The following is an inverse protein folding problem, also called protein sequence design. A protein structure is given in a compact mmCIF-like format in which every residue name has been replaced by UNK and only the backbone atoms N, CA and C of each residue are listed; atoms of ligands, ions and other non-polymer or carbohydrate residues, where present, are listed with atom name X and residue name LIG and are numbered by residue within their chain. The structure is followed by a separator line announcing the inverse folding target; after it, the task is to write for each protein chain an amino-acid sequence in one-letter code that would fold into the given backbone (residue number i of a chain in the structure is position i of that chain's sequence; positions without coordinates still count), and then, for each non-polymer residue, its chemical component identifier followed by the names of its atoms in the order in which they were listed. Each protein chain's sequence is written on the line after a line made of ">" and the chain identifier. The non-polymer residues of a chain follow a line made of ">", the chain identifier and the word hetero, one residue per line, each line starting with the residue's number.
data_IF_788998268422
#
_entry.id   IF_788998268422
#
_cell.length_a   1.000
_cell.length_b   1.000
_cell.length_c   1.000
_cell.angle_alpha   90.00
_cell.angle_beta   90.00
_cell.angle_gamma   90.00
#
_symmetry.space_group_name_H-M   'P 1'
#
loop_
_entity.id
_entity.type
_entity.pdbx_description
1 polymer ?
#
# COMPACT_ATOMS: atom_id res chain seq x y z
N UNK A 1 -10.57 -8.63 4.13
CA UNK A 1 -10.80 -7.28 4.37
C UNK A 1 -10.26 -6.95 3.63
N UNK A 2 -10.47 -5.50 3.43
CA UNK A 2 -9.82 -4.41 2.26
C UNK A 2 -8.31 -3.73 3.10
N UNK A 3 -7.72 -2.67 1.73
CA UNK A 3 -7.10 -2.45 2.65
C UNK A 3 -7.59 -1.09 3.74
N UNK A 4 -7.44 -0.89 5.01
CA UNK A 4 -8.25 -0.58 5.81
C UNK A 4 -7.60 0.51 6.75
N UNK A 5 -7.58 1.79 7.36
CA UNK A 5 -6.53 2.37 8.01
C UNK A 5 -5.26 3.40 7.35
N UNK A 6 -5.45 3.03 6.27
CA UNK A 6 -4.65 4.16 4.91
C UNK A 6 -4.67 5.46 4.99
N UNK A 7 -6.59 5.84 4.98
CA UNK A 7 -6.93 6.87 5.25
C UNK A 7 -6.73 8.34 6.22
N UNK A 8 -6.76 6.65 7.21
CA UNK A 8 -6.64 7.82 8.12
C UNK A 8 -5.00 8.46 8.63
N UNK A 9 -4.42 7.90 7.77
CA UNK A 9 -3.12 9.06 7.77
C UNK A 9 -3.10 9.34 6.88
N UNK A 10 -3.42 9.41 5.58
CA UNK A 10 -2.99 10.08 4.30
C UNK A 10 -4.20 11.44 4.60
N UNK A 11 -5.50 11.61 5.21
CA UNK A 11 -5.96 12.80 5.81
C UNK A 11 -5.55 13.83 6.87
N UNK A 12 -4.27 13.00 7.47
CA UNK A 12 -3.54 13.96 8.28
C UNK A 12 -2.16 14.12 7.76
N UNK A 13 -1.70 13.64 7.14
CA UNK A 13 -0.50 14.27 5.59
C UNK A 13 -0.85 15.05 4.95
N UNK A 14 -2.13 14.69 4.05
CA UNK A 14 -2.66 16.35 2.93
C UNK A 14 -2.68 17.20 3.74
N UNK A 15 -3.02 16.73 5.29
CA UNK A 15 -3.23 18.74 5.87
C UNK A 15 -2.03 18.92 6.72
N UNK A 16 -0.96 18.10 5.95
CA UNK A 16 0.31 18.12 7.04
C UNK A 16 0.35 18.90 8.76
N UNK A 17 -0.10 17.44 8.97
CA UNK A 17 0.06 17.49 10.89
C UNK A 17 1.32 16.86 11.03
N UNK A 18 1.14 16.84 12.13
CA UNK A 18 2.36 16.60 12.97
C UNK A 18 2.75 15.10 12.66
N UNK A 19 3.86 14.78 12.24
CA UNK A 19 4.26 13.36 12.25
C UNK A 19 4.15 12.33 13.42
N UNK A 20 4.79 13.17 14.45
CA UNK A 20 5.42 12.64 15.86
C UNK A 20 4.44 12.93 16.70
N UNK A 21 3.28 13.62 17.00
CA UNK A 21 2.81 13.79 17.76
C UNK A 21 0.78 13.65 17.39
N UNK A 22 0.68 13.80 15.78
CA UNK A 22 -0.84 13.03 15.69
C UNK A 22 -0.97 12.24 15.03
N UNK A 23 0.17 11.86 13.68
CA UNK A 23 0.12 10.77 12.87
C UNK A 23 0.61 9.42 13.15
N UNK A 24 1.90 9.28 13.22
CA UNK A 24 2.58 7.85 14.66
C UNK A 24 1.60 7.78 15.56
N UNK A 25 1.12 8.64 16.32
CA UNK A 25 -0.21 8.14 17.36
C UNK A 25 -0.81 7.31 17.06
N UNK A 26 -1.67 7.46 15.45
CA UNK A 26 -3.11 7.07 15.06
C UNK A 26 -2.64 5.38 14.85
N UNK A 27 -1.38 4.66 15.29
CA UNK A 27 -1.03 3.45 14.25
C UNK A 27 -1.88 2.47 15.69
N UNK A 28 -1.22 2.40 16.73
CA UNK A 28 -2.42 1.48 17.89
C UNK A 28 -4.01 1.64 17.67
N UNK A 29 -4.44 3.26 16.96
CA UNK A 29 -6.09 3.48 17.66
C UNK A 29 -6.44 2.27 15.84
N UNK A 30 -5.87 2.88 15.06
CA UNK A 30 -5.91 1.92 12.90
C UNK A 30 -6.04 0.42 13.95
N UNK A 31 -4.89 0.11 14.61
CA UNK A 31 -4.49 -1.69 14.49
C UNK A 31 -5.87 -1.94 15.58
N UNK A 32 -6.46 -1.07 16.57
CA UNK A 32 -7.78 -1.75 17.32
C UNK A 32 -8.63 -1.83 16.13
N UNK A 33 -8.99 -0.79 15.64
CA UNK A 33 -10.14 -0.66 14.65
C UNK A 33 -10.11 -2.28 13.82
N UNK A 34 -9.02 -2.33 12.84
CA UNK A 34 -9.00 -3.70 12.30
C UNK A 34 -8.89 -4.58 13.21
N UNK A 35 -8.56 -4.82 14.56
CA UNK A 35 -8.89 -5.50 15.36
C UNK A 35 -10.28 -6.25 15.70
N UNK A 36 -11.11 -5.14 15.99
CA UNK A 36 -12.64 -5.26 16.05
C UNK A 36 -13.16 -5.70 15.06
N UNK A 37 -13.06 -5.14 13.72
CA UNK A 37 -13.73 -5.29 12.83
C UNK A 37 -13.47 -6.95 12.26
N UNK A 38 -12.45 -7.43 12.63
CA UNK A 38 -11.83 -8.93 12.52
C UNK A 38 -12.70 -9.77 13.69
N UNK A 39 -12.33 -9.33 14.91
CA UNK A 39 -13.40 -10.24 15.60
C UNK A 39 -14.85 -10.09 15.19
N UNK A 40 -15.51 -9.02 14.82
CA UNK A 40 -17.14 -8.90 14.36
C UNK A 40 -17.07 -10.34 13.32
N UNK A 41 -16.30 -10.00 12.22
CA UNK A 41 -16.15 -10.66 11.30
C UNK A 41 -16.21 -12.54 11.89
N UNK A 42 -15.07 -13.03 12.54
CA UNK A 42 -15.05 -14.00 13.21
C UNK A 42 -16.36 -14.36 14.05
N UNK A 43 -17.03 -13.56 14.89
CA UNK A 43 -18.21 -13.67 15.18
C UNK A 43 -19.38 -13.85 14.66
N UNK A 44 -19.63 -13.42 13.47
CA UNK A 44 -20.34 -13.69 12.48
C UNK A 44 -20.16 -14.88 11.95
N UNK A 45 -19.07 -15.66 11.83
CA UNK A 45 -18.68 -17.03 11.54
C UNK A 45 -17.77 -17.21 10.07
N UNK A 46 -17.01 -16.08 10.36
CA UNK A 46 -16.20 -16.13 8.95
C UNK A 46 -15.05 -17.48 9.44
N UNK A 47 -14.35 -18.06 8.57
CA UNK A 47 -13.76 -19.30 8.76
C UNK A 47 -11.75 -18.60 8.17
N UNK A 48 -11.89 -17.66 7.18
CA UNK A 48 -10.88 -17.53 6.68
C UNK A 48 -10.94 -15.51 6.41
N UNK A 49 -9.83 -15.29 6.70
CA UNK A 49 -9.96 -13.83 6.82
C UNK A 49 -8.38 -13.42 6.24
N UNK A 50 -8.54 -12.84 5.18
CA UNK A 50 -7.64 -12.32 4.44
C UNK A 50 -6.85 -10.57 4.61
N UNK A 51 -6.27 -10.13 6.00
CA UNK A 51 -5.93 -8.57 5.91
C UNK A 51 -4.77 -8.14 5.65
N UNK A 52 -4.92 -7.75 5.07
CA UNK A 52 -3.74 -6.87 3.82
C UNK A 52 -2.82 -5.50 5.11
N UNK A 53 -1.62 -5.58 4.86
CA UNK A 53 -0.62 -4.45 5.15
C UNK A 53 -0.99 -3.38 4.30
N UNK A 54 -0.56 -2.21 4.47
CA UNK A 54 -0.28 -1.33 3.89
C UNK A 54 1.08 -1.38 2.58
N UNK A 55 1.01 -0.41 1.90
CA UNK A 55 1.97 -0.54 1.05
C UNK A 55 2.95 0.40 1.67
N UNK A 56 4.36 0.32 0.62
CA UNK A 56 5.67 1.05 0.93
C UNK A 56 5.01 2.83 0.53
N UNK A 57 4.64 3.22 1.27
CA UNK A 57 3.53 5.08 0.79
C UNK A 57 4.91 5.86 0.77
N UNK A 58 6.55 5.52 1.46
CA UNK A 58 7.28 6.55 0.69
C UNK A 58 7.95 6.11 -0.44
N UNK A 59 6.96 5.10 -1.14
CA UNK A 59 7.18 5.35 -3.33
C UNK A 59 6.32 5.58 -3.90
N UNK A 60 5.15 5.95 -3.12
CA UNK A 60 3.47 6.70 -3.58
C UNK A 60 3.79 7.98 -4.02
N UNK A 61 3.60 8.08 -5.46
CA UNK A 61 3.81 9.48 -5.84
C UNK A 61 3.22 10.94 -4.91
N UNK A 62 2.16 10.80 -5.05
CA UNK A 62 1.79 11.72 -4.03
C UNK A 62 2.34 12.22 -2.59
N UNK A 63 2.78 11.31 -2.23
CA UNK A 63 3.85 11.38 -1.09
C UNK A 63 5.38 12.12 -1.17
N UNK A 64 5.65 11.46 -2.10
CA UNK A 64 6.51 12.11 -2.85
C UNK A 64 6.91 13.81 -2.88
N UNK A 65 5.53 13.83 -3.69
CA UNK A 65 5.18 15.30 -4.47
C UNK A 65 4.82 16.65 -2.79
N UNK A 66 4.66 15.95 -1.62
CA UNK A 66 3.46 16.40 -0.61
C UNK A 66 4.83 16.54 0.63
N UNK A 67 5.76 15.69 0.61
CA UNK A 67 6.88 15.39 1.52
C UNK A 67 7.94 15.36 0.86
N UNK A 68 8.44 16.11 0.03
CA UNK A 68 9.70 16.94 -0.48
C UNK A 68 10.68 16.63 1.06
N UNK A 69 11.51 15.99 0.76
CA UNK A 69 13.20 16.02 1.31
C UNK A 69 13.65 16.93 0.26
N UNK A 70 14.86 17.90 0.81
CA UNK A 70 16.01 18.75 0.35
C UNK A 70 17.32 17.45 0.70
N UNK A 71 17.37 16.84 1.68
CA UNK A 71 18.12 15.80 1.99
C UNK A 71 17.92 14.76 0.92
N UNK A 72 18.94 14.54 0.02
CA UNK A 72 18.93 13.38 -0.71
C UNK A 72 19.43 12.31 0.39
N UNK A 73 19.68 11.99 1.53
CA UNK A 73 19.79 11.14 1.73
C UNK A 73 18.57 10.36 3.16
N UNK A 74 17.37 11.10 2.70
CA UNK A 74 15.91 10.65 3.00
C UNK A 74 15.51 10.05 1.85
N UNK A 75 15.86 9.64 1.19
CA UNK A 75 15.89 8.53 -0.39
C UNK A 75 16.49 7.58 -0.15
N UNK A 76 16.04 6.56 -0.61
CA UNK A 76 16.43 5.06 -1.08
C UNK A 76 16.99 5.32 -2.56
N UNK A 77 18.01 3.87 -2.85
CA UNK A 77 18.18 3.79 -4.47
C UNK A 77 17.40 4.05 -5.42
N UNK A 78 16.14 3.70 -4.82
CA UNK A 78 14.71 3.57 -5.69
C UNK A 78 14.38 5.10 -6.30
N UNK A 79 14.51 5.98 -5.00
CA UNK A 79 13.88 6.79 -5.12
C UNK A 79 12.61 7.25 -3.60
N UNK A 80 12.58 6.07 -2.81
CA UNK A 80 11.46 6.14 -2.21
C UNK A 80 11.52 7.02 -0.98
N UNK A 81 11.24 8.14 -0.15
CA UNK A 81 11.03 8.29 1.26
C UNK A 81 11.30 6.90 1.88
N UNK A 82 13.14 6.93 2.71
CA UNK A 82 12.80 6.03 3.80
C UNK A 82 11.58 6.25 5.14
N UNK A 83 12.09 7.50 5.73
CA UNK A 83 11.42 7.55 6.95
C UNK A 83 9.58 6.62 6.48
N UNK A 84 9.14 6.93 5.37
CA UNK A 84 7.79 7.05 5.13
C UNK A 84 7.56 5.38 4.74
N UNK A 85 8.86 4.86 4.59
CA UNK A 85 8.31 3.33 4.35
C UNK A 85 8.84 2.80 5.31
N UNK A 86 9.94 3.52 6.28
CA UNK A 86 9.43 2.64 8.02
C UNK A 86 8.31 2.71 8.54
N UNK A 87 7.46 3.86 8.49
CA UNK A 87 6.52 4.00 9.01
C UNK A 87 5.32 2.98 8.27
N UNK A 88 5.53 2.79 7.38
CA UNK A 88 4.47 1.78 6.46
C UNK A 88 4.86 0.34 7.51
N UNK A 89 6.07 0.00 7.75
CA UNK A 89 6.35 -0.91 8.33
C UNK A 89 5.99 -1.63 9.65
N UNK A 90 6.68 0.07 9.90
CA UNK A 90 5.77 0.27 11.66
C UNK A 90 4.37 -0.22 12.03
N UNK A 91 4.05 0.13 11.20
CA UNK A 91 2.19 -0.36 10.83
C UNK A 91 1.93 -1.82 10.60
N UNK A 92 2.64 -2.20 9.64
CA UNK A 92 2.73 -3.95 9.19
C UNK A 92 3.29 -4.24 10.16
N UNK A 93 4.20 -4.26 10.96
CA UNK A 93 4.43 -4.85 12.28
C UNK A 93 3.50 -5.48 13.29
N UNK A 94 2.70 -4.05 13.67
CA UNK A 94 2.03 -3.86 14.67
C UNK A 94 0.78 -4.62 14.12
N UNK A 95 0.38 -4.61 12.77
CA UNK A 95 -0.33 -5.50 12.46
C UNK A 95 -0.44 -6.58 12.62
N UNK A 96 0.95 -7.32 11.81
CA UNK A 96 1.08 -8.90 12.53
C UNK A 96 0.90 -9.43 13.74
N UNK A 97 1.36 -8.58 14.65
CA UNK A 97 1.56 -8.91 16.29
C UNK A 97 -0.13 -9.12 16.72
N UNK A 98 -0.78 -8.39 16.05
CA UNK A 98 -2.23 -8.22 16.38
C UNK A 98 -3.03 -9.46 16.10
N UNK A 99 -2.54 -9.97 14.93
CA UNK A 99 -3.09 -11.17 14.02
C UNK A 99 -2.59 -12.09 15.05
N UNK A 100 -1.26 -11.92 15.05
CA UNK A 100 -1.09 -13.50 16.18
C UNK A 100 -1.71 -13.29 17.58
N UNK A 101 -2.32 -11.94 18.26
CA UNK A 101 -2.45 -11.92 19.50
C UNK A 101 -4.32 -12.29 19.44
N UNK A 102 -4.84 -12.49 18.19
CA UNK A 102 -6.05 -12.58 18.26
C UNK A 102 -6.43 -14.03 17.67
N UNK A 103 -5.21 -14.26 17.65
CA UNK A 103 -5.05 -15.97 16.86
C UNK A 103 -5.58 -17.09 18.32
N UNK A 104 -6.77 -17.39 18.41
CA UNK A 104 -6.82 -17.81 19.56
C UNK A 104 -8.22 -19.35 19.02
N UNK A 105 -8.67 -19.00 18.13
CA UNK A 105 -9.91 -19.76 17.68
C UNK A 105 -9.18 -21.05 16.31
N UNK A 106 -8.76 -22.44 16.95
CA UNK A 106 -8.04 -22.76 15.47
C UNK A 106 -8.58 -23.41 14.53
N UNK A 107 -9.82 -23.11 14.45
CA UNK A 107 -10.97 -23.60 13.76
C UNK A 107 -10.70 -21.90 12.27
N UNK A 108 -10.40 -20.96 13.08
CA UNK A 108 -10.39 -19.59 12.00
C UNK A 108 -8.86 -19.78 11.91
N UNK A 109 -8.52 -19.00 10.48
CA UNK A 109 -7.33 -19.12 9.45
C UNK A 109 -7.24 -17.43 9.64
N UNK A 110 -6.58 -16.68 10.10
CA UNK A 110 -6.11 -15.76 10.22
C UNK A 110 -4.83 -15.43 9.21
N UNK A 111 -4.84 -14.48 8.04
CA UNK A 111 -3.93 -14.30 6.83
C UNK A 111 -3.74 -12.84 6.47
N UNK A 112 -2.10 -12.70 6.92
CA UNK A 112 -1.73 -11.09 6.63
C UNK A 112 -0.81 -11.46 5.20
N UNK A 113 -1.53 -10.09 4.29
CA UNK A 113 -1.06 -10.31 3.00
C UNK A 113 0.04 -9.13 2.78
N UNK A 114 0.82 -9.42 2.49
CA UNK A 114 2.30 -8.67 2.23
C UNK A 114 2.07 -7.57 1.23
N UNK A 115 1.25 -6.96 1.09
CA UNK A 115 0.99 -5.64 -0.24
C UNK A 115 2.64 -5.03 -0.25
N UNK A 116 3.07 -4.88 0.83
CA UNK A 116 4.30 -3.68 0.85
C UNK A 116 5.10 -4.37 0.07
N UNK A 117 5.89 -6.00 0.07
CA UNK A 117 6.44 -6.52 -0.48
C UNK A 117 6.41 -6.98 -1.83
N UNK A 118 4.75 -6.87 -2.01
CA UNK A 118 4.44 -7.54 -3.77
C UNK A 118 4.46 -6.37 -4.35
N UNK A 119 4.16 -5.10 -3.80
CA UNK A 119 4.67 -3.60 -4.52
C UNK A 119 5.98 -3.26 -4.65
N UNK A 120 6.73 -3.65 -3.36
CA UNK A 120 7.80 -3.46 -3.56
C UNK A 120 8.92 -4.12 -4.58
N UNK A 121 8.43 -5.04 -5.09
CA UNK A 121 9.12 -6.38 -5.98
C UNK A 121 8.70 -5.49 -7.21
N UNK A 122 7.59 -5.09 -7.82
CA UNK A 122 7.75 -4.16 -8.98
C UNK A 122 8.30 -2.64 -9.03
N UNK A 123 8.50 -2.38 -7.76
CA UNK A 123 9.52 -0.96 -7.56
C UNK A 123 10.67 -1.72 -7.70
N UNK A 124 11.17 -2.18 -7.29
CA UNK A 124 12.75 -2.73 -7.37
C UNK A 124 13.12 -3.35 -8.80
N UNK A 125 12.51 -3.94 -9.54
CA UNK A 125 12.70 -4.95 -10.57
C UNK A 125 11.10 -4.51 -12.19
N UNK A 126 11.41 -2.98 -12.05
CA UNK A 126 9.82 -3.23 -12.80
C UNK A 126 9.66 -3.48 -13.91
N UNK A 127 10.93 -3.63 -15.02
CA UNK A 127 11.03 -4.04 -16.33
C UNK A 127 10.61 -5.54 -16.23
N UNK A 128 11.33 -6.48 -15.67
CA UNK A 128 11.34 -7.96 -15.41
C UNK A 128 9.73 -8.26 -14.85
N UNK A 129 8.78 -7.30 -14.77
CA UNK A 129 7.24 -7.11 -14.36
C UNK A 129 6.38 -6.89 -14.77
N UNK A 130 6.99 -6.50 -15.83
CA UNK A 130 6.14 -5.66 -16.88
C UNK A 130 5.79 -3.80 -17.58
N UNK A 131 6.75 -3.08 -16.15
CA UNK A 131 6.64 -2.14 -15.93
C UNK A 131 8.05 -1.05 -16.48
N UNK A 132 8.05 0.64 -16.54
CA UNK A 132 9.28 1.14 -16.39
C UNK A 132 9.68 1.50 -15.64
N UNK A 133 11.06 2.04 -15.76
CA UNK A 133 11.58 2.26 -14.56
C UNK A 133 11.22 3.51 -14.73
N UNK A 134 10.74 4.56 -15.59
CA UNK A 134 10.36 5.94 -15.99
C UNK A 134 9.04 5.89 -15.52
N UNK A 135 8.34 4.85 -15.04
CA UNK A 135 7.08 5.10 -14.36
C UNK A 135 6.62 5.07 -12.95
N UNK A 136 7.93 3.86 -12.30
CA UNK A 136 7.72 3.51 -10.71
C UNK A 136 7.05 4.41 -9.96
N UNK A 137 7.89 5.55 -9.93
CA UNK A 137 7.39 7.23 -9.01
C UNK A 137 6.38 7.70 -9.35
N UNK A 138 5.89 7.48 -10.67
CA UNK A 138 5.31 8.80 -11.36
C UNK A 138 3.67 8.03 -11.78
N UNK A 139 2.83 8.98 -11.56
CA UNK A 139 1.65 8.59 -12.05
C UNK A 139 1.32 8.40 -13.24
N UNK A 140 0.34 7.83 -13.66
CA UNK A 140 -0.39 7.77 -15.23
C UNK A 140 -1.22 8.80 -15.33
N UNK A 141 -1.88 9.01 -14.51
CA UNK A 141 -3.02 10.09 -14.86
C UNK A 141 -2.56 11.29 -13.58
N UNK A 142 -2.12 12.22 -14.36
CA UNK A 142 -2.39 13.46 -13.02
C UNK A 142 -2.08 15.17 -13.67
N UNK A 143 -1.70 15.84 -12.94
CA UNK A 143 -1.27 17.60 -13.12
C UNK A 143 -0.47 17.94 -13.54
N UNK A 144 0.96 17.29 -13.87
CA UNK A 144 2.05 17.45 -13.73
C UNK A 144 2.96 17.74 -12.60
N UNK A 145 4.15 17.93 -12.33
CA UNK A 145 5.13 18.06 -11.61
C UNK A 145 6.27 16.89 -11.78
N UNK A 146 7.26 16.59 -10.96
CA UNK A 146 8.26 15.39 -11.23
C UNK A 146 6.95 14.08 -10.97
N UNK A 147 6.17 13.99 -10.37
CA UNK A 147 5.92 12.83 -10.11
C UNK A 147 4.53 12.39 -10.67
N UNK A 148 4.01 13.57 -11.56
CA UNK A 148 2.50 13.91 -12.02
C UNK A 148 1.61 13.48 -11.23
N UNK A 149 1.90 14.20 -9.81
CA UNK A 149 0.89 14.05 -8.69
C UNK A 149 0.73 15.23 -8.22
N UNK A 150 0.81 16.52 -8.62
CA UNK A 150 0.91 17.97 -7.79
C UNK A 150 -0.80 18.00 -7.25
N UNK A 151 -1.53 17.39 -7.84
CA UNK A 151 -2.95 17.37 -7.46
C UNK A 151 -3.79 15.73 -7.76
N UNK A 152 -4.65 15.61 -6.94
CA UNK A 152 -5.35 14.53 -7.35
C UNK A 152 -6.42 14.44 -8.24
N UNK A 153 -6.33 15.55 -9.11
CA UNK A 153 -7.10 15.48 -10.67
C UNK A 153 -6.91 14.65 -11.01
N UNK A 154 -7.78 13.15 -11.82
CA UNK A 154 -7.28 12.64 -12.86
C UNK A 154 -8.60 12.45 -13.06
N UNK A 155 -8.74 13.39 -14.28
CA UNK A 155 -10.67 12.98 -14.58
C UNK A 155 -11.04 12.56 -16.35
N UNK A 156 -9.45 12.26 -16.95
CA UNK A 156 -9.28 11.77 -18.34
C UNK A 156 -9.02 12.99 -18.73
N UNK A 157 -9.88 14.13 -18.97
CA UNK A 157 -9.69 14.97 -19.37
C UNK A 157 -8.25 16.07 -20.16
N UNK A 158 -7.55 15.44 -21.10
CA UNK A 158 -6.56 16.12 -21.48
C UNK A 158 -5.97 17.52 -21.41
N UNK A 159 -7.17 18.39 -21.19
CA UNK A 159 -6.79 19.72 -20.80
C UNK A 159 -6.68 20.23 -19.55
N UNK A 160 -7.28 18.92 -18.67
CA UNK A 160 -6.84 19.09 -16.80
C UNK A 160 -6.30 18.13 -16.57
N UNK A 161 -5.77 17.34 -17.73
CA UNK A 161 -4.59 15.87 -16.82
C UNK A 161 -3.74 15.76 -18.00
N UNK A 162 -2.48 15.83 -17.35
CA UNK A 162 -1.34 14.87 -18.33
C UNK A 162 -1.81 13.19 -17.70
N UNK A 163 -2.43 12.40 -19.22
CA UNK A 163 -2.29 11.47 -19.01
C UNK A 163 -1.11 10.52 -20.33
N UNK A 164 -1.06 9.59 -18.99
CA UNK A 164 0.38 8.37 -19.79
C UNK A 164 -0.60 7.45 -20.96
N UNK A 165 0.28 7.20 -22.13
CA UNK A 165 -0.48 6.55 -23.11
C UNK A 165 -0.50 4.86 -22.76
N UNK A 166 0.35 4.33 -22.18
CA UNK A 166 0.42 2.63 -21.53
C UNK A 166 0.29 2.65 -19.98
N UNK A 167 -1.01 2.60 -19.47
CA UNK A 167 -1.43 2.70 -18.40
C UNK A 167 -0.73 1.27 -17.56
N UNK A 168 -0.86 0.18 -18.63
CA UNK A 168 -0.43 -1.05 -18.20
C UNK A 168 1.39 -1.39 -17.89
N UNK A 169 1.85 -0.07 -18.28
CA UNK A 169 3.40 -0.07 -18.06
C UNK A 169 3.49 0.99 -16.73
N UNK A 170 2.40 1.76 -15.85
CA UNK A 170 2.61 2.17 -14.93
C UNK A 170 2.69 1.53 -13.47
N UNK A 171 2.96 1.96 -12.49
CA UNK A 171 2.49 1.26 -11.46
C UNK A 171 1.09 1.72 -10.59
N UNK A 172 1.40 3.52 -10.64
CA UNK A 172 0.42 4.55 -10.14
C UNK A 172 -0.57 4.47 -11.20
N UNK A 173 -1.96 4.78 -10.75
CA UNK A 173 -2.93 5.40 -11.70
C UNK A 173 -3.00 6.77 -11.46
N UNK A 174 -3.17 7.55 -10.67
CA UNK A 174 -3.56 8.84 -10.30
C UNK A 174 -2.54 9.70 -9.13
N UNK A 175 -1.53 8.89 -8.50
CA UNK A 175 -0.65 9.59 -7.81
C UNK A 175 -0.55 8.72 -6.22
N UNK A 176 -2.42 7.64 -6.14
CA UNK A 176 -2.64 7.50 -4.49
C UNK A 176 -2.34 6.12 -5.04
N UNK A 177 -3.87 5.71 -6.16
CA UNK A 177 -4.11 4.22 -6.46
C UNK A 177 -3.16 3.70 -7.33
N UNK A 178 -2.88 2.23 -7.24
CA UNK A 178 -2.58 1.50 -8.57
C UNK A 178 -3.02 1.19 -9.69
N UNK A 179 -2.41 1.15 -10.69
CA UNK A 179 -3.19 0.97 -12.26
C UNK A 179 -3.81 -0.43 -12.06
N UNK A 180 -4.69 -1.14 -12.57
CA UNK A 180 -4.96 -2.58 -12.98
C UNK A 180 -3.83 -3.63 -13.07
N UNK A 181 -2.95 -3.04 -13.93
CA UNK A 181 -1.55 -4.18 -13.89
C UNK A 181 -0.66 -4.40 -12.90
N UNK A 182 -1.11 -3.39 -11.66
CA UNK A 182 -0.56 -3.59 -10.80
C UNK A 182 -0.99 -4.13 -9.55
N UNK A 183 -2.33 -3.76 -9.54
CA UNK A 183 -3.13 -4.49 -8.86
C UNK A 183 -3.02 -6.05 -8.67
N UNK A 184 -3.27 -6.36 -10.36
CA UNK A 184 -3.31 -7.37 -10.73
C UNK A 184 -2.04 -8.62 -10.65
N UNK A 185 -0.69 -7.75 -11.20
CA UNK A 185 0.44 -8.55 -10.16
C UNK A 185 0.35 -8.64 -8.27
N UNK A 186 0.04 -7.64 -7.76
CA UNK A 186 -0.03 -7.78 -6.08
C UNK A 186 -1.30 -8.56 -5.81
N UNK A 187 -2.40 -8.94 -6.25
CA UNK A 187 -3.27 -10.26 -6.73
C UNK A 187 -2.83 -11.47 -6.55
N UNK A 188 -2.47 -11.48 -8.06
CA UNK A 188 -1.78 -12.97 -8.13
C UNK A 188 -0.51 -13.25 -7.09
N UNK A 189 0.46 -12.47 -7.00
CA UNK A 189 1.57 -12.22 -5.86
C UNK A 189 0.78 -13.01 -4.48
N UNK A 190 -0.83 -12.16 -4.05
CA UNK A 190 -0.96 -13.18 -2.84
C UNK A 190 -1.76 -14.40 -3.04
N UNK A 191 -2.63 -14.15 -4.00
CA UNK A 191 -3.22 -15.65 -4.26
C UNK A 191 -2.38 -16.83 -4.36
N UNK A 192 -1.16 -16.44 -4.94
CA UNK A 192 -0.35 -17.72 -5.80
C UNK A 192 1.39 -17.71 -5.55
N UNK A 193 1.80 -16.25 -4.72
CA UNK A 193 2.70 -16.37 -4.47
C UNK A 193 3.56 -16.49 -3.24
N UNK A 194 4.53 -15.94 -2.46
CA UNK A 194 4.84 -15.48 -1.46
C UNK A 194 4.60 -14.47 -0.45
N UNK A 195 3.29 -13.69 -1.01
CA UNK A 195 2.85 -12.36 -0.34
C UNK A 195 1.81 -12.36 0.83
N UNK A 196 1.68 -13.76 1.75
CA UNK A 196 0.96 -14.16 2.77
C UNK A 196 1.55 -15.45 3.70
N UNK A 197 1.07 -14.66 4.68
CA UNK A 197 1.49 -15.26 6.02
C UNK A 197 0.33 -15.56 6.54
N UNK A 198 -0.29 -16.79 7.14
CA UNK A 198 0.17 -18.60 6.28
C UNK A 198 0.07 -18.06 4.75
N UNK A 199 0.52 -18.97 3.69
CA UNK A 199 0.26 -19.27 2.73
C UNK A 199 -0.49 -19.54 2.82
N UNK A 200 -1.60 -18.73 1.55
CA UNK A 200 -2.72 -19.92 0.76
C UNK A 200 -2.18 -20.90 0.20
N UNK A 201 -3.07 -22.28 0.61
CA UNK A 201 -3.14 -23.16 0.07
C UNK A 201 -3.67 -23.10 -1.46
N UNK A 202 -2.81 -23.16 -2.05
CA UNK A 202 -2.38 -23.42 -3.65
C UNK A 202 -3.39 -24.86 -4.23
N UNK A 203 -4.11 -26.05 -3.36
CA UNK A 203 -4.78 -26.58 -3.84
C UNK A 203 -6.10 -26.79 -2.72
N UNK A 204 -7.27 -27.19 -3.22
CA UNK A 204 -7.99 -27.34 -2.26
C UNK A 204 -7.77 -28.69 -1.80
N UNK A 205 -7.64 -29.63 -0.35
CA UNK A 205 -7.78 -30.82 -0.54
C UNK A 205 -8.96 -31.37 -0.49
N UNK A 206 -8.91 -32.37 -1.59
CA UNK A 206 -10.32 -32.98 -1.66
C UNK A 206 -11.11 -33.53 -0.38
#
# INVERSE_FOLDING_TARGET
>A
MGEIGINDYNHHFFQNRSFTAEIKPLVPLVILKIENATKVLIDLGAKTILVPGIPPMGCIPRFLNLLPSKNHNDYDKLGCLKWLNDFSQYHNRALKQMLQRIHHDPTVTLIYADYYGAMLKIVRSPQNNGFTKESVLRACCGVGGAYNADSLVCNGNATTSNLCTEPSRYISWDGLHLTEAAYHYIARGVLHGPYTEPAIPTRCTA
#
